data_IF_520796605587
#
_entry.id   IF_520796605587
#
_cell.length_a   1.000
_cell.length_b   1.000
_cell.length_c   1.000
_cell.angle_alpha   90.00
_cell.angle_beta   90.00
_cell.angle_gamma   90.00
#
_symmetry.space_group_name_H-M   'P 1'
#
loop_
_entity.id
_entity.type
_entity.pdbx_description
1 polymer ?
#
# COMPACT_ATOMS: atom_id res chain seq x y z
N UNK A 1 -6.30 -26.17 15.21
CA UNK A 1 -5.15 -25.67 13.78
C UNK A 1 -6.49 -24.62 12.90
N UNK A 2 -7.32 -24.78 12.64
CA UNK A 2 -8.02 -24.29 11.98
C UNK A 2 -8.18 -22.48 11.94
N UNK A 3 -7.75 -22.29 13.61
CA UNK A 3 -8.09 -21.00 13.81
C UNK A 3 -6.70 -20.17 13.41
N UNK A 4 -5.51 -21.28 13.79
CA UNK A 4 -3.97 -20.25 13.80
C UNK A 4 -3.82 -20.52 12.31
N UNK A 5 -4.56 -20.73 11.18
CA UNK A 5 -4.47 -20.53 9.73
C UNK A 5 -5.29 -19.73 9.56
N UNK A 6 -6.55 -19.78 9.84
CA UNK A 6 -6.75 -18.40 9.67
C UNK A 6 -6.38 -16.93 10.30
N UNK A 7 -6.21 -16.68 11.22
CA UNK A 7 -4.95 -15.58 11.59
C UNK A 7 -3.79 -15.46 10.87
N UNK A 8 -3.29 -16.42 10.66
CA UNK A 8 -2.15 -16.46 9.37
C UNK A 8 -2.42 -15.88 8.52
N UNK A 9 -3.17 -16.27 7.43
CA UNK A 9 -4.00 -15.71 6.19
C UNK A 9 -4.36 -14.28 6.64
N UNK A 10 -5.12 -14.01 7.75
CA UNK A 10 -5.30 -12.80 7.95
C UNK A 10 -4.69 -11.40 7.92
N UNK A 11 -3.37 -12.11 9.08
CA UNK A 11 -1.62 -11.49 9.06
C UNK A 11 -0.89 -11.32 7.32
N UNK A 12 -1.25 -12.31 6.68
CA UNK A 12 -0.67 -11.89 5.35
C UNK A 12 -1.06 -10.92 4.58
N UNK A 13 -2.49 -10.40 4.52
CA UNK A 13 -2.89 -9.16 3.93
C UNK A 13 -3.19 -8.11 5.19
N UNK A 14 -2.30 -7.75 6.17
CA UNK A 14 -2.19 -6.76 7.01
C UNK A 14 -2.94 -6.67 8.22
N UNK A 15 -4.18 -7.31 8.21
CA UNK A 15 -5.35 -7.15 9.44
C UNK A 15 -4.66 -7.13 11.25
N UNK A 16 -3.16 -7.09 11.08
CA UNK A 16 -3.18 -6.66 12.50
C UNK A 16 -2.75 -5.34 12.87
N UNK A 17 -3.73 -5.20 13.81
CA UNK A 17 -3.96 -4.17 14.57
C UNK A 17 -2.34 -3.22 14.66
N UNK A 18 -2.01 -2.36 14.33
CA UNK A 18 -0.77 -1.57 14.54
C UNK A 18 -1.69 0.08 15.03
N UNK A 19 -0.79 0.84 16.09
CA UNK A 19 -0.78 2.45 16.30
C UNK A 19 -1.03 3.57 14.83
N UNK A 20 -2.13 4.29 14.93
CA UNK A 20 -1.91 5.45 13.99
C UNK A 20 -1.13 6.33 13.74
N UNK A 21 -0.27 6.62 15.13
CA UNK A 21 0.46 7.45 15.86
C UNK A 21 2.01 6.88 15.27
N UNK A 22 2.56 7.20 13.71
CA UNK A 22 4.17 7.24 13.32
C UNK A 22 5.00 7.18 14.57
N UNK A 23 4.86 8.01 15.41
CA UNK A 23 5.59 8.18 16.85
C UNK A 23 5.72 6.98 17.45
N UNK A 24 4.69 6.46 17.79
CA UNK A 24 3.99 4.91 18.12
C UNK A 24 4.91 3.92 17.53
N UNK A 25 4.25 3.80 16.14
CA UNK A 25 4.74 2.84 15.47
C UNK A 25 5.82 2.72 15.30
N UNK A 26 6.95 3.60 15.13
CA UNK A 26 8.58 3.89 14.71
C UNK A 26 9.03 3.58 16.24
N UNK A 27 8.37 3.33 17.55
CA UNK A 27 8.98 3.95 18.59
C UNK A 27 10.44 2.52 18.67
N UNK A 28 10.21 1.34 18.63
CA UNK A 28 11.38 0.51 18.54
C UNK A 28 12.24 0.29 17.68
N UNK A 29 11.94 1.25 16.00
CA UNK A 29 12.95 1.05 15.14
C UNK A 29 14.47 2.31 15.62
N UNK A 30 15.48 1.32 15.15
CA UNK A 30 16.52 1.84 15.52
C UNK A 30 16.87 3.03 13.78
N UNK A 31 17.24 4.21 14.66
CA UNK A 31 17.40 5.53 14.25
C UNK A 31 18.82 5.39 13.26
N UNK A 32 19.60 4.20 13.66
CA UNK A 32 21.01 4.92 13.60
C UNK A 32 20.87 3.95 11.61
N UNK A 33 19.90 2.77 11.75
CA UNK A 33 20.15 1.71 10.71
C UNK A 33 19.05 2.49 9.63
N UNK A 34 19.74 2.84 8.62
CA UNK A 34 19.03 3.03 7.13
C UNK A 34 18.48 2.10 6.24
N UNK A 35 17.37 2.44 5.67
CA UNK A 35 16.64 1.39 4.73
C UNK A 35 17.84 1.59 3.52
N UNK A 36 18.86 0.84 3.48
CA UNK A 36 19.52 0.77 2.35
C UNK A 36 18.94 -0.19 1.00
N UNK A 37 18.14 -0.27 0.29
CA UNK A 37 17.67 -1.10 -0.87
C UNK A 37 18.31 -0.83 -2.16
N UNK A 38 19.06 -1.32 -2.71
CA UNK A 38 19.24 -1.71 -4.42
C UNK A 38 17.72 -1.56 -5.08
N UNK A 39 18.05 -0.91 -6.52
CA UNK A 39 16.47 -1.13 -7.59
C UNK A 39 16.87 -2.29 -7.66
N UNK A 40 17.45 -3.36 -7.78
CA UNK A 40 17.60 -4.51 -8.13
C UNK A 40 17.34 -5.35 -7.19
N UNK A 41 17.34 -5.44 -6.16
CA UNK A 41 16.82 -6.15 -5.00
C UNK A 41 15.47 -5.79 -4.64
N UNK A 42 14.29 -4.85 -5.20
CA UNK A 42 13.22 -4.35 -4.78
C UNK A 42 12.10 -5.00 -6.12
N UNK A 43 12.39 -6.11 -6.14
CA UNK A 43 11.60 -7.20 -6.86
C UNK A 43 9.61 -6.67 -6.84
N UNK A 44 9.53 -6.04 -7.92
CA UNK A 44 7.70 -6.33 -7.47
C UNK A 44 7.28 -7.95 -7.51
N UNK A 45 6.05 -8.19 -6.91
CA UNK A 45 5.36 -9.36 -6.86
C UNK A 45 5.07 -9.67 -8.36
N UNK A 46 5.42 -11.10 -8.90
CA UNK A 46 5.03 -11.38 -10.20
C UNK A 46 4.04 -12.17 -10.09
N UNK A 47 3.31 -11.92 -9.42
CA UNK A 47 1.99 -12.78 -9.71
C UNK A 47 0.83 -12.31 -10.88
N UNK A 48 -0.55 -13.38 -11.15
CA UNK A 48 -1.16 -12.89 -12.25
C UNK A 48 -1.77 -11.54 -11.68
N UNK A 49 -2.28 -11.17 -10.42
CA UNK A 49 -2.83 -10.21 -10.25
C UNK A 49 -2.45 -9.52 -9.86
N UNK A 50 -0.76 -9.05 -9.80
CA UNK A 50 -0.02 -7.84 -9.59
C UNK A 50 0.30 -7.59 -11.00
N UNK A 51 0.65 -8.41 -11.71
CA UNK A 51 0.83 -7.92 -12.99
C UNK A 51 -0.86 -7.09 -13.92
N UNK A 52 -1.80 -8.09 -13.64
CA UNK A 52 -3.06 -7.44 -14.04
C UNK A 52 -3.11 -6.12 -13.77
N UNK A 53 -2.96 -6.08 -12.09
CA UNK A 53 -2.70 -4.54 -11.24
C UNK A 53 -2.09 -2.80 -11.96
N UNK A 54 -0.81 -3.60 -12.31
CA UNK A 54 0.18 -3.44 -12.65
C UNK A 54 0.01 -2.58 -14.42
N UNK A 55 -0.24 -2.99 -14.84
CA UNK A 55 -1.29 -3.01 -16.95
C UNK A 55 -2.67 -2.41 -16.18
N UNK A 56 -3.31 -2.38 -15.59
CA UNK A 56 -4.39 -1.30 -15.32
C UNK A 56 -3.98 0.31 -14.65
N UNK A 57 -3.29 -0.09 -13.80
CA UNK A 57 -2.81 1.22 -13.16
C UNK A 57 -2.16 1.78 -13.93
N UNK A 58 -1.14 1.27 -15.01
CA UNK A 58 -0.31 1.99 -15.84
C UNK A 58 -1.20 2.35 -17.16
N UNK A 59 -2.39 1.85 -17.50
CA UNK A 59 -3.41 2.18 -18.22
C UNK A 59 -4.45 3.70 -17.65
N UNK A 60 -4.70 3.55 -16.92
CA UNK A 60 -5.72 4.11 -16.08
C UNK A 60 -5.15 5.83 -15.28
N UNK A 61 -3.69 5.76 -14.86
CA UNK A 61 -3.09 6.91 -14.38
C UNK A 61 -2.57 7.65 -15.04
N UNK A 62 -1.90 9.04 -14.77
CA UNK A 62 -1.69 9.50 -15.62
C UNK A 62 0.11 9.34 -15.68
N UNK A 63 1.27 9.32 -16.12
CA UNK A 63 2.03 8.99 -15.95
C UNK A 63 3.09 9.31 -14.77
N UNK A 64 3.09 10.94 -14.34
CA UNK A 64 3.66 10.87 -12.91
C UNK A 64 2.84 10.24 -11.64
N UNK A 65 1.55 9.76 -11.47
CA UNK A 65 1.15 9.11 -10.65
C UNK A 65 1.37 7.48 -10.41
N UNK A 66 1.39 7.17 -11.97
CA UNK A 66 1.66 5.81 -11.98
C UNK A 66 3.02 5.82 -11.21
N UNK A 67 4.21 6.75 -11.38
CA UNK A 67 5.79 7.01 -10.96
C UNK A 67 5.80 6.81 -9.85
N UNK A 68 4.73 7.77 -9.09
CA UNK A 68 4.67 7.81 -8.03
C UNK A 68 4.02 6.80 -7.14
N UNK A 69 3.42 5.91 -7.20
CA UNK A 69 2.68 5.01 -7.17
C UNK A 69 3.94 3.73 -6.81
N UNK A 70 4.88 3.82 -7.93
CA UNK A 70 6.27 2.78 -8.02
C UNK A 70 6.64 3.37 -6.79
N UNK A 71 7.07 4.72 -6.35
CA UNK A 71 8.41 5.17 -5.43
C UNK A 71 7.67 4.78 -4.19
N UNK A 72 6.14 4.94 -3.70
CA UNK A 72 5.78 4.65 -2.57
C UNK A 72 5.83 2.56 -2.35
N UNK A 73 5.45 1.86 -3.53
CA UNK A 73 6.40 0.76 -3.67
C UNK A 73 7.49 0.38 -2.98
N UNK A 74 8.66 1.08 -3.77
CA UNK A 74 9.82 1.24 -3.39
C UNK A 74 10.33 1.01 -1.66
N UNK A 75 9.74 2.69 -1.71
CA UNK A 75 10.01 3.04 0.27
C UNK A 75 9.41 1.93 0.79
N UNK A 76 8.25 1.72 0.44
CA UNK A 76 7.64 0.31 1.75
C UNK A 76 8.82 -0.53 1.77
N UNK A 77 8.24 -1.15 0.53
CA UNK A 77 9.72 -2.52 0.91
C UNK A 77 10.94 -2.44 1.07
N UNK A 78 11.41 -1.60 1.23
CA UNK A 78 13.17 -1.24 2.08
C UNK A 78 12.36 -1.13 3.28
N UNK A 79 11.51 -0.05 3.86
CA UNK A 79 11.52 -0.14 5.15
C UNK A 79 10.93 -1.35 5.64
N UNK A 80 10.34 -2.00 5.08
CA UNK A 80 10.05 -3.45 5.50
C UNK A 80 10.89 -4.53 5.95
N UNK A 81 11.86 -4.21 4.94
CA UNK A 81 13.25 -5.18 4.59
C UNK A 81 14.23 -4.60 6.17
N UNK A 82 14.54 -3.23 5.99
CA UNK A 82 15.32 -3.17 7.16
C UNK A 82 14.24 -2.89 8.84
N UNK A 83 13.65 -2.42 8.73
CA UNK A 83 13.00 -2.48 10.14
C UNK A 83 11.88 -3.42 10.36
N UNK A 84 10.51 -4.05 9.53
CA UNK A 84 9.99 -4.41 9.64
C UNK A 84 9.31 -5.95 9.19
N UNK A 85 10.38 -6.80 8.69
CA UNK A 85 10.82 -7.85 8.33
C UNK A 85 9.64 -9.03 8.26
N UNK A 86 8.91 -9.13 9.24
CA UNK A 86 7.89 -9.57 9.91
C UNK A 86 6.41 -8.85 9.05
N UNK A 87 6.96 -8.11 8.36
CA UNK A 87 5.65 -7.51 7.45
C UNK A 87 5.53 -8.10 5.92
N UNK A 88 6.55 -8.97 6.03
CA UNK A 88 6.86 -9.24 4.44
C UNK A 88 6.04 -10.02 3.60
N UNK A 89 5.40 -10.91 4.33
CA UNK A 89 4.12 -11.64 4.19
C UNK A 89 3.10 -10.64 3.60
N UNK A 90 3.11 -9.83 3.79
CA UNK A 90 1.78 -8.48 3.31
C UNK A 90 2.45 -8.05 1.59
N UNK A 91 3.72 -8.11 1.30
CA UNK A 91 4.16 -7.50 0.29
C UNK A 91 3.63 -7.44 -0.93
N UNK A 92 2.97 -8.59 -1.25
CA UNK A 92 1.85 -8.51 -2.23
C UNK A 92 0.55 -7.56 -2.36
N UNK A 93 -0.12 -7.48 -1.81
CA UNK A 93 -1.17 -6.87 -0.75
C UNK A 93 -1.15 -5.08 -0.99
N UNK A 94 0.05 -4.95 -0.59
CA UNK A 94 1.00 -3.46 -0.55
C UNK A 94 1.17 -3.31 -1.65
N UNK A 95 1.58 -3.97 -2.74
CA UNK A 95 2.28 -3.57 -3.91
C UNK A 95 0.88 -3.03 -4.89
N UNK A 96 -0.33 -4.40 -4.41
CA UNK A 96 -1.94 -3.72 -5.18
C UNK A 96 -2.23 -2.46 -4.59
N UNK A 97 -2.04 -2.42 -3.30
CA UNK A 97 -2.56 -1.04 -2.54
C UNK A 97 -1.83 -0.15 -3.17
N UNK A 98 -0.68 -0.16 -3.08
CA UNK A 98 0.77 1.24 -3.79
C UNK A 98 0.04 1.35 -5.26
N UNK A 99 -0.52 0.54 -6.14
CA UNK A 99 -0.61 0.92 -7.41
C UNK A 99 -2.04 1.59 -7.84
N UNK A 100 -2.72 1.46 -6.58
CA UNK A 100 -4.28 2.03 -6.78
C UNK A 100 -5.13 3.01 -5.63
N UNK A 101 -3.97 3.61 -5.16
CA UNK A 101 -4.54 4.38 -3.89
C UNK A 101 -4.93 5.73 -4.62
N UNK A 102 -4.24 6.08 -5.46
CA UNK A 102 -4.48 7.48 -6.30
C UNK A 102 -5.71 7.02 -7.75
N UNK A 103 -6.24 6.19 -7.52
CA UNK A 103 -7.09 5.89 -9.01
C UNK A 103 -8.66 6.66 -8.50
N UNK A 104 -8.60 7.23 -7.82
CA UNK A 104 -9.57 7.95 -7.30
C UNK A 104 -9.16 9.56 -8.29
N UNK A 105 -7.92 9.71 -8.43
CA UNK A 105 -7.56 11.36 -8.23
C UNK A 105 -7.52 11.30 -10.21
N UNK A 106 -7.73 10.00 -10.96
CA UNK A 106 -7.91 10.07 -12.32
C UNK A 106 -8.98 11.38 -12.98
N UNK A 107 -8.74 11.77 -13.79
CA UNK A 107 -9.64 12.87 -14.59
C UNK A 107 -11.13 12.25 -14.48
N UNK A 108 -11.16 11.20 -14.81
CA UNK A 108 -12.53 10.62 -15.35
C UNK A 108 -13.22 10.30 -13.77
N UNK A 109 -12.45 9.90 -13.19
CA UNK A 109 -12.89 9.68 -11.85
C UNK A 109 -13.40 10.68 -10.72
N UNK A 110 -12.62 12.03 -10.97
CA UNK A 110 -12.66 13.32 -10.05
C UNK A 110 -13.99 13.71 -11.35
N UNK A 111 -14.70 13.66 -11.96
CA UNK A 111 -15.84 14.11 -12.72
C UNK A 111 -17.15 13.03 -12.90
N UNK A 112 -16.55 11.62 -12.48
CA UNK A 112 -17.75 10.74 -12.26
C UNK A 112 -18.16 10.62 -10.88
N UNK A 113 -18.16 11.08 -9.83
CA UNK A 113 -18.12 11.07 -8.47
C UNK A 113 -17.88 12.38 -7.50
N UNK A 114 -19.05 12.53 -6.67
CA UNK A 114 -18.89 13.89 -5.46
C UNK A 114 -18.23 13.27 -4.28
N UNK A 115 -18.10 11.70 -3.93
CA UNK A 115 -17.35 11.22 -3.39
C UNK A 115 -15.59 12.10 -2.99
N UNK A 116 -15.27 11.78 -1.67
CA UNK A 116 -13.69 12.04 -1.92
C UNK A 116 -12.95 10.63 -2.35
N UNK A 117 -11.77 11.48 -3.34
CA UNK A 117 -11.47 10.75 -4.48
C UNK A 117 -10.70 9.29 -3.22
N UNK A 118 -10.25 9.23 -2.14
CA UNK A 118 -9.78 7.97 -1.49
C UNK A 118 -11.32 6.89 -1.30
N UNK A 119 -12.18 7.27 -0.86
CA UNK A 119 -13.80 6.45 -0.87
C UNK A 119 -13.83 5.70 -2.50
N UNK A 120 -14.36 6.76 -3.41
CA UNK A 120 -14.34 6.37 -4.73
C UNK A 120 -13.38 5.39 -5.69
N UNK A 121 -11.85 5.47 -5.25
CA UNK A 121 -10.75 5.05 -5.86
C UNK A 121 -10.66 3.29 -4.68
N UNK A 122 -10.78 3.54 -3.50
CA UNK A 122 -10.88 2.13 -3.06
C UNK A 122 -12.23 1.42 -3.58
N UNK A 123 -13.79 2.23 -3.77
CA UNK A 123 -14.73 1.19 -4.41
C UNK A 123 -14.28 0.51 -5.61
N UNK A 124 -13.69 1.26 -6.70
CA UNK A 124 -12.98 0.79 -7.91
C UNK A 124 -11.84 -0.40 -7.83
N UNK A 125 -11.08 0.23 -6.62
CA UNK A 125 -10.09 -0.90 -6.54
C UNK A 125 -10.74 -2.37 -6.01
N UNK A 126 -11.59 -2.27 -5.02
CA UNK A 126 -12.27 -3.39 -4.54
C UNK A 126 -12.53 -4.13 -5.71
N UNK A 127 -13.71 -3.28 -6.62
CA UNK A 127 -14.75 -3.94 -7.70
C UNK A 127 -13.38 -4.44 -8.75
N UNK A 128 -12.59 -4.17 -9.02
CA UNK A 128 -11.34 -4.34 -9.95
C UNK A 128 -10.72 -5.47 -9.63
N UNK A 129 -10.49 -5.47 -8.37
CA UNK A 129 -9.59 -6.64 -7.59
C UNK A 129 -10.38 -8.13 -7.26
N UNK A 130 -11.53 -8.36 -7.29
CA UNK A 130 -12.68 -8.89 -6.96
C UNK A 130 -12.53 -9.68 -8.43
N UNK A 131 -13.25 -8.84 -9.32
CA UNK A 131 -13.25 -9.14 -10.60
C UNK A 131 -11.97 -9.98 -11.39
N UNK A 132 -11.17 -9.69 -11.13
CA UNK A 132 -9.60 -10.26 -11.86
C UNK A 132 -8.67 -11.52 -11.12
N UNK A 133 -9.60 -12.00 -9.77
CA UNK A 133 -8.88 -13.13 -9.58
C UNK A 133 -8.36 -12.81 -7.91
N UNK A 134 -8.13 -11.80 -7.10
CA UNK A 134 -7.86 -11.78 -5.78
C UNK A 134 -8.93 -12.29 -5.09
N UNK A 135 -8.60 -12.55 -3.97
CA UNK A 135 -9.38 -13.36 -2.68
C UNK A 135 -9.87 -12.10 -2.17
N UNK A 136 -11.50 -12.36 -1.74
CA UNK A 136 -12.06 -11.24 -1.12
C UNK A 136 -11.51 -10.85 0.19
N UNK A 137 -10.83 -11.10 1.23
CA UNK A 137 -9.94 -10.15 2.42
C UNK A 137 -8.99 -9.56 1.38
N UNK A 138 -8.08 -10.19 1.12
CA UNK A 138 -6.85 -9.13 0.02
C UNK A 138 -7.36 -7.95 -0.60
N UNK A 139 -8.70 -7.98 -1.32
CA UNK A 139 -9.37 -7.00 -1.76
C UNK A 139 -10.10 -5.91 -0.66
N UNK A 140 -10.49 -6.45 0.24
CA UNK A 140 -10.73 -5.47 1.05
C UNK A 140 -9.73 -5.18 2.20
N UNK A 141 -8.84 -5.68 2.05
CA UNK A 141 -7.91 -5.04 2.90
C UNK A 141 -7.12 -4.15 1.96
N UNK A 142 -6.83 -3.90 1.01
CA UNK A 142 -6.68 -2.99 0.02
C UNK A 142 -7.48 -1.98 0.07
N UNK A 143 -9.07 -1.99 0.05
CA UNK A 143 -9.83 -0.85 -0.22
C UNK A 143 -9.82 -0.39 1.33
N UNK A 144 -9.86 -1.19 2.21
CA UNK A 144 -9.89 -0.41 3.67
C UNK A 144 -8.63 0.52 3.90
N UNK A 145 -7.36 0.02 3.84
CA UNK A 145 -6.00 0.81 3.36
C UNK A 145 -6.27 2.09 2.34
N UNK A 146 -6.75 2.20 1.59
CA UNK A 146 -7.05 2.92 -0.03
C UNK A 146 -7.75 4.05 0.92
N UNK A 147 -9.19 3.87 1.41
CA UNK A 147 -9.72 4.77 2.13
C UNK A 147 -9.05 5.53 3.21
N UNK A 148 -7.95 4.91 3.99
CA UNK A 148 -7.15 5.86 5.03
C UNK A 148 -6.27 5.77 4.59
N UNK A 149 -5.46 5.84 3.50
CA UNK A 149 -4.02 6.28 3.05
C UNK A 149 -3.83 8.12 3.21
N UNK A 150 -4.88 8.50 3.49
CA UNK A 150 -4.71 10.32 3.31
C UNK A 150 -4.90 10.41 5.29
N UNK A 151 -6.08 9.67 5.93
CA UNK A 151 -6.08 9.70 7.66
C UNK A 151 -5.01 9.54 8.40
N UNK A 152 -4.38 10.57 8.32
CA UNK A 152 -2.72 10.85 9.64
C UNK A 152 -3.48 11.14 10.55
N UNK A 153 -2.79 10.81 11.65
CA UNK A 153 -3.47 11.06 13.03
C UNK A 153 -2.68 10.51 14.23
N UNK A 154 -2.99 10.94 15.16
CA UNK A 154 -2.24 10.60 16.79
C UNK A 154 -2.63 9.72 17.51
N UNK A 155 -4.11 8.74 17.58
CA UNK A 155 -4.48 8.39 18.63
C UNK A 155 -5.83 7.08 17.85
N UNK A 156 -5.91 6.19 18.01
CA UNK A 156 -6.57 4.78 17.54
C UNK A 156 -5.50 4.30 16.89
N UNK A 157 -6.21 2.77 16.52
CA UNK A 157 -5.25 1.47 15.43
C UNK A 157 -5.44 1.73 13.87
N UNK A 158 -4.87 0.95 13.10
CA UNK A 158 -5.04 0.99 11.36
C UNK A 158 -4.77 -0.49 11.64
N UNK A 159 -4.68 -1.44 10.62
CA UNK A 159 -4.05 -2.10 9.92
C UNK A 159 -2.26 -2.08 9.30
N UNK A 160 -1.43 -2.70 9.66
CA UNK A 160 0.03 -2.90 9.34
C UNK A 160 -0.14 -2.42 8.00
N UNK A 161 -0.64 -2.85 7.09
CA UNK A 161 -1.15 -2.41 5.50
C UNK A 161 -1.08 -1.16 5.66
N UNK A 162 -2.30 -0.77 6.17
CA UNK A 162 -2.29 0.85 6.50
C UNK A 162 -1.23 1.73 6.84
N UNK A 163 -1.05 0.98 7.83
CA UNK A 163 0.30 1.80 8.58
C UNK A 163 1.43 2.07 7.46
N UNK A 164 2.28 0.90 6.76
CA UNK A 164 2.89 0.87 5.62
C UNK A 164 2.75 1.82 4.28
N UNK A 165 1.21 1.91 4.07
CA UNK A 165 0.91 2.89 2.29
C UNK A 165 0.99 4.28 3.58
N UNK A 166 0.56 4.44 4.54
CA UNK A 166 0.40 6.16 4.92
C UNK A 166 1.82 6.39 4.74
N UNK A 167 2.80 5.43 5.96
CA UNK A 167 4.27 6.02 6.06
C UNK A 167 4.71 5.90 4.70
N UNK A 168 4.52 5.15 3.79
CA UNK A 168 5.56 5.22 2.23
C UNK A 168 4.54 6.76 1.98
N UNK A 169 3.79 6.81 1.53
CA UNK A 169 2.84 7.75 0.81
C UNK A 169 3.71 9.20 1.34
N UNK A 170 3.54 9.31 2.67
CA UNK A 170 4.13 10.75 3.06
C UNK A 170 5.64 11.06 2.55
N UNK A 171 6.27 9.44 2.66
CA UNK A 171 8.20 9.92 1.93
C UNK A 171 7.82 10.14 0.58
N UNK A 172 6.75 9.82 -0.05
CA UNK A 172 6.43 9.60 -1.72
C UNK A 172 6.20 11.12 -2.16
N UNK A 173 5.89 11.50 -0.67
CA UNK A 173 5.12 13.71 -1.21
C UNK A 173 6.20 14.48 -0.82
N UNK A 174 7.50 14.02 0.31
CA UNK A 174 8.51 15.03 0.39
C UNK A 174 9.44 14.83 -0.93
N UNK A 175 9.74 16.24 -1.72
CA UNK A 175 10.56 16.04 -2.53
C UNK A 175 11.97 15.89 -2.54
N UNK A 176 12.73 15.17 -1.13
CA UNK A 176 13.76 14.99 -0.26
C UNK A 176 14.73 13.61 -1.00
N UNK A 177 13.30 12.99 -1.78
CA UNK A 177 13.97 11.60 -2.44
C UNK A 177 14.10 11.55 -3.69
N UNK A 178 14.31 12.19 -4.87
CA UNK A 178 14.31 11.76 -6.35
C UNK A 178 15.42 10.63 -6.54
N UNK A 179 14.96 9.48 -6.25
CA UNK A 179 16.02 8.63 -7.19
C UNK A 179 16.58 9.10 -8.34
N UNK A 180 18.16 9.17 -8.47
CA UNK A 180 18.42 9.39 -9.72
C UNK A 180 18.39 8.05 -10.89
N UNK A 181 17.78 8.47 -11.74
CA UNK A 181 17.37 7.45 -13.11
C UNK A 181 18.51 7.18 -13.49
#
# INVERSE_FOLDING_TARGET
MADASKNAELSMNGWTAVPRSFKKSLADVNKNKQAELSVSDANPPSTDIAQKVQDFAKQQLPEKTFNHSMRVWYYGSAIVQAHFPHLSPLLETYYLTCLLHDLGTTVENTHGTHMSFEYYGAFKALNFLRDNGASLDQAEAVSEAIIRHADLGETGTLTSLGMLIQLSTVFGMLPFFVLPL
#
